data_IF_825865944421
#
_entry.id   IF_825865944421
#
_cell.length_a   1.000
_cell.length_b   1.000
_cell.length_c   1.000
_cell.angle_alpha   90.00
_cell.angle_beta   90.00
_cell.angle_gamma   90.00
#
_symmetry.space_group_name_H-M   'P 1'
#
loop_
_entity.id
_entity.type
_entity.pdbx_description
1 polymer ?
#
# COMPACT_ATOMS: atom_id res chain seq x y z
N UNK A 1 -60.06 20.30 -14.19
CA UNK A 1 -58.29 20.70 -13.39
C UNK A 1 -58.00 20.40 -11.97
N UNK A 2 -57.73 19.57 -12.20
CA UNK A 2 -57.16 18.39 -10.74
C UNK A 2 -55.27 18.74 -10.47
N UNK A 3 -55.53 20.03 -9.73
CA UNK A 3 -54.34 20.10 -9.40
C UNK A 3 -53.62 19.07 -8.49
N UNK A 4 -52.13 18.66 -9.41
CA UNK A 4 -51.39 17.89 -8.56
C UNK A 4 -51.06 18.30 -7.13
N UNK A 5 -51.13 17.40 -6.02
CA UNK A 5 -50.43 17.99 -4.99
C UNK A 5 -48.99 17.59 -5.19
N UNK A 6 -48.19 19.00 -4.77
CA UNK A 6 -46.37 18.57 -4.90
C UNK A 6 -46.58 17.85 -3.96
N UNK A 7 -45.66 17.15 -4.59
CA UNK A 7 -44.62 15.82 -3.68
C UNK A 7 -43.99 16.43 -2.50
N UNK A 8 -44.39 15.77 -1.54
CA UNK A 8 -43.73 16.48 -0.48
C UNK A 8 -42.08 16.09 -0.45
N UNK A 9 -41.14 17.04 -0.12
CA UNK A 9 -39.98 16.80 -0.06
C UNK A 9 -40.03 14.93 0.73
N UNK A 10 -39.06 14.11 -0.10
CA UNK A 10 -39.62 12.69 0.56
C UNK A 10 -38.23 12.54 1.51
N UNK A 11 -37.28 13.57 1.93
CA UNK A 11 -36.33 13.34 3.29
C UNK A 11 -36.32 15.00 3.18
N UNK A 12 -36.82 15.44 4.40
CA UNK A 12 -37.32 17.08 4.43
C UNK A 12 -35.55 17.76 5.45
N UNK A 13 -35.15 16.32 5.80
CA UNK A 13 -33.57 16.64 6.24
C UNK A 13 -32.59 16.48 5.70
N UNK A 14 -33.02 16.01 4.58
CA UNK A 14 -31.40 15.96 3.64
C UNK A 14 -30.60 17.12 3.22
N UNK A 15 -29.44 16.92 2.45
CA UNK A 15 -28.92 18.16 1.89
C UNK A 15 -27.70 18.52 2.94
N UNK A 16 -27.43 17.51 4.17
CA UNK A 16 -26.19 18.21 5.19
C UNK A 16 -25.03 17.63 4.37
N UNK A 17 -23.97 17.17 3.08
CA UNK A 17 -22.75 16.61 2.32
C UNK A 17 -21.87 17.24 2.86
N UNK A 18 -22.20 18.68 2.52
CA UNK A 18 -20.88 19.77 2.56
C UNK A 18 -20.56 20.04 4.61
N UNK A 19 -21.68 19.80 5.28
CA UNK A 19 -21.89 20.22 6.41
C UNK A 19 -20.61 18.85 7.32
N UNK A 20 -21.17 17.52 6.66
CA UNK A 20 -20.55 16.37 7.22
C UNK A 20 -19.07 16.94 6.90
N UNK A 21 -18.58 16.78 5.78
CA UNK A 21 -17.44 16.56 5.34
C UNK A 21 -16.73 17.90 5.19
N UNK A 22 -16.93 18.80 6.02
CA UNK A 22 -16.53 19.89 6.85
C UNK A 22 -16.07 19.31 8.18
N UNK A 23 -16.94 18.75 8.23
CA UNK A 23 -16.62 18.39 10.13
C UNK A 23 -15.19 17.37 10.05
N UNK A 24 -15.42 16.62 8.94
CA UNK A 24 -14.28 15.29 8.73
C UNK A 24 -13.12 15.72 8.79
N UNK A 25 -13.05 16.95 7.35
CA UNK A 25 -11.60 18.08 7.44
C UNK A 25 -11.24 19.05 8.52
N UNK A 26 -11.93 19.50 9.17
CA UNK A 26 -11.70 20.30 10.46
C UNK A 26 -11.93 20.01 11.54
N UNK A 27 -12.48 18.98 12.21
CA UNK A 27 -12.36 18.22 13.51
C UNK A 27 -12.19 16.87 13.59
N UNK A 28 -12.41 16.02 12.56
CA UNK A 28 -12.13 14.30 12.91
C UNK A 28 -10.42 14.03 12.08
N UNK A 29 -10.37 14.82 11.39
CA UNK A 29 -9.09 14.60 10.59
C UNK A 29 -8.03 14.82 11.88
N UNK A 30 -8.28 16.44 12.16
CA UNK A 30 -7.26 17.05 12.95
C UNK A 30 -6.77 16.36 14.54
N UNK A 31 -8.02 15.39 14.87
CA UNK A 31 -8.07 15.02 16.26
C UNK A 31 -7.12 13.45 16.01
N UNK A 32 -7.59 12.86 14.92
CA UNK A 32 -6.83 11.22 14.55
C UNK A 32 -5.46 11.71 14.61
N UNK A 33 -5.08 13.01 13.66
CA UNK A 33 -3.31 12.86 13.51
C UNK A 33 -2.85 13.62 14.50
N UNK A 34 -3.64 14.43 15.60
CA UNK A 34 -2.92 14.68 17.27
C UNK A 34 -2.75 13.20 18.24
N UNK A 35 -4.04 12.56 17.99
CA UNK A 35 -3.76 10.65 18.73
C UNK A 35 -2.88 9.67 18.32
N UNK A 36 -2.80 9.99 16.61
CA UNK A 36 -1.85 9.13 16.04
C UNK A 36 -0.89 9.34 15.20
N UNK A 37 0.31 8.10 15.24
CA UNK A 37 0.75 8.39 14.09
C UNK A 37 0.43 8.03 12.83
N UNK A 38 -0.37 8.88 12.37
CA UNK A 38 -0.69 8.30 10.62
C UNK A 38 0.29 8.94 9.95
N UNK A 39 -0.28 7.93 8.46
CA UNK A 39 0.54 8.42 6.98
C UNK A 39 -0.08 9.56 6.36
N UNK A 40 0.48 10.31 5.47
CA UNK A 40 -0.79 11.66 4.61
C UNK A 40 -1.14 10.98 3.27
N UNK A 41 -1.86 9.38 3.50
CA UNK A 41 -2.71 8.79 2.57
C UNK A 41 -4.07 8.29 2.94
N UNK A 42 -4.95 9.19 2.88
CA UNK A 42 -5.98 8.76 3.14
C UNK A 42 -7.36 8.26 2.62
N UNK A 43 -7.77 7.34 2.38
CA UNK A 43 -9.07 6.57 2.01
C UNK A 43 -10.53 6.87 2.50
N UNK A 44 -11.23 7.41 1.83
CA UNK A 44 -12.86 7.16 2.18
C UNK A 44 -13.80 6.26 1.29
N UNK A 45 -14.41 5.64 2.08
CA UNK A 45 -14.91 4.25 1.66
C UNK A 45 -16.29 4.27 2.39
N UNK A 46 -17.52 4.39 0.83
CA UNK A 46 -18.88 4.35 1.73
C UNK A 46 -19.97 3.23 1.20
N UNK A 47 -20.98 2.72 1.32
CA UNK A 47 -21.89 2.31 0.61
C UNK A 47 -22.94 2.56 0.57
N UNK A 48 -23.97 2.81 -0.26
CA UNK A 48 -24.98 3.19 -0.73
C UNK A 48 -25.83 4.70 -0.69
N UNK A 49 -25.74 5.61 0.47
CA UNK A 49 -26.00 7.02 0.71
C UNK A 49 -24.64 7.31 1.06
N UNK A 50 -24.19 6.36 1.77
CA UNK A 50 -22.27 6.33 1.96
C UNK A 50 -21.86 6.72 0.78
N UNK A 51 -21.72 5.64 -0.23
CA UNK A 51 -20.87 5.77 -1.76
C UNK A 51 -21.34 6.92 -1.99
N UNK A 52 -22.79 7.36 -2.30
CA UNK A 52 -23.12 8.87 -2.88
C UNK A 52 -22.37 9.53 -1.83
N UNK A 53 -22.16 9.48 -0.77
CA UNK A 53 -21.44 10.62 -0.17
C UNK A 53 -20.19 10.35 -0.70
N UNK A 54 -19.09 9.56 -0.78
CA UNK A 54 -17.93 9.22 -0.97
C UNK A 54 -17.53 9.75 -2.66
N UNK A 55 -18.83 9.79 -3.37
CA UNK A 55 -18.20 10.62 -5.20
C UNK A 55 -18.71 12.05 -4.66
N UNK A 56 -19.83 12.53 -3.93
CA UNK A 56 -19.65 14.04 -3.40
C UNK A 56 -18.50 14.40 -2.38
N UNK A 57 -17.73 13.92 -1.67
CA UNK A 57 -16.39 14.32 -0.93
C UNK A 57 -15.12 14.49 -2.17
N UNK A 58 -15.12 13.02 -3.15
CA UNK A 58 -14.42 13.66 -4.13
C UNK A 58 -14.32 14.86 -5.11
N UNK A 59 -15.61 14.72 -5.66
CA UNK A 59 -16.36 16.12 -6.40
C UNK A 59 -15.75 17.77 -5.66
N UNK A 60 -16.05 17.71 -4.46
CA UNK A 60 -16.45 18.87 -3.78
C UNK A 60 -15.13 19.05 -3.08
N UNK A 61 -13.78 18.25 -2.52
CA UNK A 61 -13.09 18.76 -2.13
C UNK A 61 -11.80 16.95 -2.08
N UNK A 62 -11.51 16.83 -3.79
CA UNK A 62 -10.28 16.45 -4.11
C UNK A 62 -9.50 15.59 -3.22
N UNK A 63 -8.60 17.22 -2.86
CA UNK A 63 -7.43 17.08 -2.20
C UNK A 63 -7.53 16.26 -0.41
N UNK A 64 -8.81 16.16 0.19
CA UNK A 64 -8.68 15.85 1.59
C UNK A 64 -8.40 14.16 1.59
N UNK A 65 -8.86 13.85 0.39
CA UNK A 65 -8.73 11.50 0.26
C UNK A 65 -7.43 11.97 -0.85
N UNK A 66 -6.74 10.85 -0.70
CA UNK A 66 -6.24 10.08 -1.97
C UNK A 66 -6.90 9.59 -2.97
N UNK A 67 -7.59 8.62 -2.04
CA UNK A 67 -8.25 6.90 -2.83
C UNK A 67 -10.00 6.95 -2.09
N UNK A 68 -10.53 6.70 -3.02
CA UNK A 68 -11.93 6.47 -2.70
C UNK A 68 -12.81 4.84 -3.33
N UNK A 69 -13.21 4.50 -2.64
CA UNK A 69 -14.12 3.15 -2.48
C UNK A 69 -15.41 3.32 -2.17
N UNK A 70 -16.38 3.69 -3.54
CA UNK A 70 -17.51 3.75 -3.55
C UNK A 70 -18.62 2.50 -3.80
N UNK A 71 -19.11 1.84 -2.65
CA UNK A 71 -19.59 0.69 -2.89
C UNK A 71 -21.39 0.87 -3.34
N UNK A 72 -22.03 0.54 -4.43
CA UNK A 72 -23.44 0.59 -3.92
C UNK A 72 -23.53 2.13 -4.49
N UNK A 73 -22.99 3.05 -4.55
CA UNK A 73 -23.68 4.63 -4.48
C UNK A 73 -24.50 4.50 -5.39
N UNK A 74 -25.80 5.60 -4.37
CA UNK A 74 -27.13 6.10 -4.57
C UNK A 74 -26.85 7.11 -5.58
N UNK A 75 -26.45 6.63 -6.89
CA UNK A 75 -26.23 7.80 -7.38
C UNK A 75 -27.13 8.54 -8.42
N UNK A 76 -28.37 7.47 -8.24
CA UNK A 76 -29.96 7.76 -9.02
C UNK A 76 -30.39 9.20 -8.09
N UNK A 77 -29.90 9.61 -7.04
CA UNK A 77 -30.72 10.43 -5.97
C UNK A 77 -30.84 11.62 -6.49
N UNK A 78 -31.69 12.43 -5.69
CA UNK A 78 -32.18 13.92 -6.01
C UNK A 78 -31.89 14.09 -7.89
N UNK A 79 -32.50 13.31 -8.93
CA UNK A 79 -32.67 13.61 -10.39
C UNK A 79 -31.01 13.36 -10.78
N UNK A 80 -30.52 12.34 -10.14
CA UNK A 80 -28.64 11.95 -10.39
C UNK A 80 -27.89 13.69 -10.24
N UNK A 81 -28.28 14.44 -9.77
CA UNK A 81 -27.37 15.15 -9.45
C UNK A 81 -25.79 14.98 -9.32
N UNK A 82 -25.16 13.94 -8.27
CA UNK A 82 -24.19 13.57 -8.69
C UNK A 82 -23.22 13.14 -9.84
N UNK A 83 -24.22 12.49 -10.64
CA UNK A 83 -23.52 12.68 -11.90
C UNK A 83 -23.42 13.51 -13.05
N UNK A 84 -24.48 14.33 -12.58
CA UNK A 84 -24.50 15.65 -13.33
C UNK A 84 -23.16 17.05 -13.29
N UNK A 85 -23.54 17.12 -11.21
CA UNK A 85 -21.60 17.21 -11.16
C UNK A 85 -20.21 17.09 -11.73
N UNK A 86 -20.16 15.65 -11.71
CA UNK A 86 -19.21 14.77 -11.92
C UNK A 86 -18.74 15.42 -13.51
N UNK A 87 -20.16 15.27 -14.83
CA UNK A 87 -19.88 15.73 -15.59
C UNK A 87 -19.10 17.24 -15.90
N UNK A 88 -19.84 18.02 -15.55
CA UNK A 88 -18.59 19.24 -15.08
C UNK A 88 -17.69 19.55 -14.69
N UNK A 89 -17.70 18.97 -13.29
CA UNK A 89 -16.15 18.78 -12.98
C UNK A 89 -15.09 17.75 -13.89
N UNK A 90 -15.44 16.68 -14.43
CA UNK A 90 -14.42 16.82 -15.18
C UNK A 90 -14.62 17.26 -16.90
N UNK A 91 -15.50 18.07 -17.40
CA UNK A 91 -15.08 19.06 -18.30
C UNK A 91 -13.86 19.97 -17.98
N UNK A 92 -14.15 19.83 -17.06
CA UNK A 92 -12.39 21.29 -16.98
C UNK A 92 -11.26 20.52 -16.24
N UNK A 93 -11.48 19.67 -15.94
CA UNK A 93 -10.19 18.54 -14.66
C UNK A 93 -9.55 18.03 -15.78
N UNK A 94 -7.95 19.18 -16.32
CA UNK A 94 -7.12 18.19 -16.76
C UNK A 94 -5.94 16.84 -16.01
N UNK A 95 -6.06 17.35 -14.64
CA UNK A 95 -5.14 16.60 -13.76
C UNK A 95 -5.58 16.44 -12.56
N UNK A 96 -5.92 14.86 -11.98
CA UNK A 96 -6.64 14.86 -10.86
C UNK A 96 -5.82 13.35 -10.47
N UNK A 97 -4.72 13.51 -9.49
CA UNK A 97 -3.73 12.46 -9.06
C UNK A 97 -4.92 11.80 -7.82
N UNK A 98 -5.69 10.99 -8.18
CA UNK A 98 -6.67 10.15 -7.24
C UNK A 98 -7.20 8.83 -7.76
N UNK A 99 -7.46 8.00 -6.67
CA UNK A 99 -7.48 7.04 -7.48
C UNK A 99 -9.27 6.50 -6.89
N UNK A 100 -10.09 5.94 -7.55
CA UNK A 100 -11.64 5.60 -7.69
C UNK A 100 -11.69 4.75 -7.82
N UNK A 101 -12.39 3.35 -6.70
CA UNK A 101 -13.32 2.39 -7.27
C UNK A 101 -14.42 2.29 -7.17
N UNK A 102 -15.38 2.07 -7.34
CA UNK A 102 -17.21 1.84 -7.39
C UNK A 102 -17.17 0.58 -8.16
N UNK A 103 -18.80 0.11 -7.51
CA UNK A 103 -19.42 -0.76 -7.67
C UNK A 103 -20.69 -1.25 -7.51
N UNK A 104 -21.03 -2.05 -7.98
CA UNK A 104 -22.42 -2.15 -8.29
C UNK A 104 -23.12 -3.47 -7.16
N UNK A 105 -23.95 -4.01 -6.92
CA UNK A 105 -24.69 -5.27 -6.94
C UNK A 105 -25.65 -5.66 -7.79
N UNK A 106 -26.73 -6.58 -7.92
CA UNK A 106 -27.65 -6.61 -9.17
C UNK A 106 -28.78 -5.34 -8.58
N UNK A 107 -28.62 -4.49 -9.28
CA UNK A 107 -30.14 -3.56 -8.92
C UNK A 107 -30.40 -2.32 -9.86
N UNK A 108 -31.12 -3.74 -10.62
CA UNK A 108 -32.03 -3.55 -11.71
C UNK A 108 -32.58 -1.85 -12.23
N UNK A 109 -32.67 -1.22 -13.12
CA UNK A 109 -33.41 0.11 -13.28
C UNK A 109 -32.50 1.28 -12.82
N UNK A 110 -33.21 2.70 -12.14
CA UNK A 110 -32.30 3.77 -11.85
C UNK A 110 -31.13 3.80 -11.40
N UNK A 111 -30.91 2.85 -10.63
CA UNK A 111 -29.54 2.98 -9.92
C UNK A 111 -28.12 2.16 -10.95
N UNK A 112 -28.68 1.13 -11.45
CA UNK A 112 -28.00 0.90 -12.67
C UNK A 112 -27.82 1.33 -13.61
N UNK A 113 -28.86 2.55 -14.03
CA UNK A 113 -28.44 3.11 -15.13
C UNK A 113 -27.81 4.69 -14.57
N UNK A 114 -28.16 4.81 -13.57
CA UNK A 114 -26.96 6.20 -12.74
C UNK A 114 -25.61 5.47 -12.65
N UNK A 115 -25.34 4.43 -12.47
CA UNK A 115 -23.90 4.28 -12.03
C UNK A 115 -23.01 3.98 -13.76
N UNK A 116 -24.05 3.39 -14.80
CA UNK A 116 -23.40 3.40 -16.14
C UNK A 116 -23.07 4.70 -16.45
N UNK A 117 -24.49 5.61 -16.47
CA UNK A 117 -23.72 7.19 -16.96
C UNK A 117 -22.66 7.44 -16.05
N UNK A 118 -22.98 7.32 -14.89
CA UNK A 118 -21.36 7.97 -14.38
C UNK A 118 -19.81 7.09 -14.73
N UNK A 119 -19.97 5.93 -15.21
CA UNK A 119 -19.32 5.09 -15.42
C UNK A 119 -18.73 5.66 -17.19
N UNK A 120 -19.77 6.13 -17.68
CA UNK A 120 -19.52 6.95 -19.15
C UNK A 120 -19.18 8.26 -18.98
N UNK A 121 -19.38 8.97 -17.88
CA UNK A 121 -18.72 10.07 -17.86
C UNK A 121 -17.19 10.13 -17.46
N UNK A 122 -16.84 8.81 -16.61
CA UNK A 122 -15.02 8.84 -16.68
C UNK A 122 -14.42 8.33 -17.94
N UNK A 123 -15.54 7.20 -18.58
CA UNK A 123 -14.84 7.08 -19.53
C UNK A 123 -14.46 8.29 -20.93
N UNK A 124 -15.04 8.94 -20.98
CA UNK A 124 -14.93 9.79 -22.27
C UNK A 124 -14.08 11.26 -21.57
N UNK A 125 -13.91 10.72 -19.94
CA UNK A 125 -12.58 12.04 -19.98
C UNK A 125 -11.19 11.75 -19.37
N UNK A 126 -10.44 11.89 -20.18
CA UNK A 126 -8.75 11.90 -19.79
C UNK A 126 -8.46 12.66 -18.87
N UNK A 127 -8.22 12.64 -17.78
CA UNK A 127 -7.76 13.18 -16.56
C UNK A 127 -6.62 12.47 -16.26
N UNK A 128 -5.20 13.39 -16.14
CA UNK A 128 -3.90 12.71 -16.22
C UNK A 128 -4.20 12.85 -14.51
N UNK A 129 -3.41 11.38 -14.46
CA UNK A 129 -3.04 11.12 -12.82
C UNK A 129 -4.61 10.40 -12.21
N UNK A 130 -5.87 10.05 -12.81
CA UNK A 130 -6.65 9.66 -12.61
C UNK A 130 -6.98 8.49 -13.29
N UNK A 131 -6.65 7.42 -11.66
CA UNK A 131 -7.03 6.44 -11.73
C UNK A 131 -7.89 5.68 -11.25
N UNK A 132 -9.00 5.19 -12.55
CA UNK A 132 -10.68 4.79 -11.91
C UNK A 132 -11.03 3.08 -12.33
N UNK A 133 -11.61 2.12 -11.38
CA UNK A 133 -12.31 0.90 -11.96
C UNK A 133 -13.85 1.01 -11.61
N UNK A 134 -14.68 0.08 -12.31
CA UNK A 134 -15.92 -0.37 -12.04
C UNK A 134 -16.12 -1.69 -11.97
N UNK A 135 -16.64 -2.30 -11.30
CA UNK A 135 -16.83 -3.67 -11.15
C UNK A 135 -18.35 -3.59 -10.85
N UNK A 136 -19.38 -4.61 -11.72
CA UNK A 136 -20.80 -5.28 -11.43
C UNK A 136 -20.88 -6.82 -10.92
N UNK A 137 -21.14 -6.99 -9.65
CA UNK A 137 -21.07 -8.37 -8.99
C UNK A 137 -22.57 -8.76 -9.56
N UNK A 138 -23.09 -9.28 -10.38
CA UNK A 138 -24.43 -9.96 -10.43
C UNK A 138 -24.61 -10.66 -9.62
N UNK A 139 -24.06 -11.75 -8.97
CA UNK A 139 -24.08 -12.42 -7.71
C UNK A 139 -24.03 -11.92 -6.64
N UNK A 140 -23.80 -10.35 -6.34
CA UNK A 140 -24.33 -9.98 -5.24
C UNK A 140 -25.78 -8.82 -5.34
N UNK A 141 -26.30 -8.56 -4.38
CA UNK A 141 -27.65 -7.70 -4.21
C UNK A 141 -27.06 -6.34 -3.03
N UNK A 142 -27.70 -5.50 -2.94
CA UNK A 142 -27.33 -4.14 -2.27
C UNK A 142 -26.78 -4.13 -1.21
N UNK A 143 -27.33 -5.49 0.07
CA UNK A 143 -26.58 -5.09 0.65
C UNK A 143 -25.09 -6.42 1.06
N UNK A 144 -25.29 -7.35 0.31
CA UNK A 144 -24.12 -8.23 0.08
C UNK A 144 -22.99 -7.82 -0.14
N UNK A 145 -22.79 -6.95 -1.67
CA UNK A 145 -21.98 -6.44 -2.14
C UNK A 145 -20.77 -5.90 -1.51
N UNK A 146 -21.12 -5.08 -0.37
CA UNK A 146 -20.31 -4.26 0.65
C UNK A 146 -18.77 -5.63 0.67
N UNK A 147 -18.94 -6.58 1.30
CA UNK A 147 -17.48 -7.12 1.33
C UNK A 147 -16.53 -6.96 0.51
N UNK A 148 -17.09 -7.33 -0.95
CA UNK A 148 -16.47 -7.83 -2.30
C UNK A 148 -16.19 -6.71 -2.30
N UNK A 149 -16.75 -5.25 -2.46
CA UNK A 149 -16.12 -4.00 -3.25
C UNK A 149 -15.25 -3.14 -1.93
N UNK A 150 -15.46 -3.86 -0.69
CA UNK A 150 -13.91 -3.48 0.18
C UNK A 150 -12.46 -4.28 -0.15
N UNK A 151 -13.04 -5.89 -0.78
CA UNK A 151 -11.56 -6.45 -1.10
C UNK A 151 -10.94 -5.69 -2.25
N UNK A 152 -11.69 -5.95 -3.59
CA UNK A 152 -11.86 -5.33 -4.92
C UNK A 152 -11.07 -3.83 -4.13
N UNK A 153 -11.60 -2.96 -3.97
CA UNK A 153 -11.13 -1.62 -3.82
C UNK A 153 -9.95 -1.46 -2.72
N UNK A 154 -9.68 -2.17 -2.20
CA UNK A 154 -8.11 -2.03 -1.40
C UNK A 154 -7.37 -2.90 -2.37
N UNK A 155 -7.75 -3.30 -3.18
CA UNK A 155 -6.42 -4.06 -4.57
C UNK A 155 -6.51 -2.95 -5.26
N UNK A 156 -7.65 -2.81 -6.14
CA UNK A 156 -7.14 -1.25 -6.45
C UNK A 156 -6.41 -0.12 -6.00
N UNK A 157 -6.38 0.84 -4.84
CA UNK A 157 -5.63 1.17 -3.93
C UNK A 157 -4.09 1.11 -4.18
N UNK A 158 -4.53 -0.17 -3.74
CA UNK A 158 -2.88 -1.09 -3.75
C UNK A 158 -2.39 -1.74 -4.24
N UNK A 159 -2.79 -1.48 -5.77
CA UNK A 159 -2.33 -1.98 -6.91
C UNK A 159 -0.70 -1.29 -7.33
N UNK A 160 -0.20 -2.28 -7.58
CA UNK A 160 1.16 -2.15 -7.16
C UNK A 160 2.44 -2.30 -6.23
N UNK A 161 2.05 -2.98 -5.00
CA UNK A 161 2.15 -2.34 -3.81
C UNK A 161 3.19 -3.65 -3.72
N UNK A 162 2.74 -4.88 -4.18
CA UNK A 162 4.15 -6.08 -3.85
C UNK A 162 5.06 -6.10 -4.87
N UNK A 163 6.11 -6.24 -4.68
CA UNK A 163 7.32 -6.42 -5.49
C UNK A 163 6.88 -7.37 -6.33
N UNK A 164 7.44 -7.24 -7.66
CA UNK A 164 7.37 -8.88 -8.48
C UNK A 164 7.87 -9.91 -8.14
N UNK A 165 7.71 -10.80 -8.18
CA UNK A 165 7.92 -11.97 -8.13
C UNK A 165 8.18 -13.02 -9.32
N UNK A 166 9.24 -14.18 -9.27
CA UNK A 166 9.18 -14.83 -10.54
C UNK A 166 8.57 -16.06 -10.22
N UNK A 167 7.17 -16.18 -11.03
CA UNK A 167 6.23 -17.03 -10.28
C UNK A 167 6.49 -18.81 -9.88
N UNK A 168 7.83 -19.30 -10.89
CA UNK A 168 8.05 -20.92 -10.86
C UNK A 168 9.17 -20.94 -9.22
N UNK A 169 9.91 -19.61 -9.07
CA UNK A 169 10.97 -20.03 -7.78
C UNK A 169 10.12 -19.03 -6.57
N UNK A 170 9.37 -17.93 -6.76
CA UNK A 170 9.25 -17.11 -5.94
C UNK A 170 10.04 -16.10 -5.38
N UNK A 171 11.19 -16.14 -6.43
CA UNK A 171 12.26 -15.24 -6.40
C UNK A 171 11.73 -13.80 -6.33
N UNK A 172 12.86 -12.52 -6.00
CA UNK A 172 12.17 -11.46 -6.59
C UNK A 172 12.76 -11.18 -7.82
N UNK A 173 11.76 -10.89 -8.33
CA UNK A 173 12.31 -10.48 -9.50
C UNK A 173 13.15 -8.94 -9.85
N UNK A 174 14.46 -9.14 -10.91
CA UNK A 174 15.40 -8.15 -10.73
C UNK A 174 15.90 -8.38 -9.75
N UNK A 175 17.12 -7.25 -9.61
CA UNK A 175 18.49 -6.72 -8.62
C UNK A 175 18.11 -6.37 -7.49
N UNK A 176 19.05 -5.65 -6.39
CA UNK A 176 18.68 -4.44 -5.40
C UNK A 176 17.92 -3.16 -5.75
N UNK A 177 18.78 -2.97 -7.35
CA UNK A 177 18.22 -1.56 -7.99
C UNK A 177 16.70 -1.66 -8.04
N UNK A 178 16.25 -2.36 -8.53
CA UNK A 178 14.81 -3.08 -9.32
C UNK A 178 14.17 -2.97 -8.03
N UNK A 179 14.57 -3.58 -6.69
CA UNK A 179 13.84 -2.78 -5.36
C UNK A 179 13.95 -1.67 -4.76
N UNK A 180 14.71 -1.25 -5.03
CA UNK A 180 14.88 0.45 -4.52
C UNK A 180 13.93 0.75 -5.64
N UNK A 181 14.11 0.96 -6.66
CA UNK A 181 13.28 1.92 -7.77
C UNK A 181 11.80 1.49 -7.47
N UNK A 182 11.45 0.06 -7.36
CA UNK A 182 10.18 -0.15 -7.01
C UNK A 182 9.32 0.55 -5.78
N UNK A 183 9.83 0.66 -4.38
CA UNK A 183 10.15 1.38 -2.97
C UNK A 183 10.03 3.05 -3.38
N UNK A 184 10.55 3.17 -4.43
CA UNK A 184 10.69 4.57 -4.31
C UNK A 184 9.25 5.11 -5.57
N UNK A 185 9.15 4.25 -6.34
CA UNK A 185 7.54 4.42 -7.13
C UNK A 185 6.67 4.34 -6.16
N UNK A 186 6.37 3.56 -5.07
CA UNK A 186 5.52 3.85 -3.86
C UNK A 186 5.68 4.81 -3.52
N UNK A 187 6.57 5.46 -2.33
CA UNK A 187 6.43 6.26 -1.62
C UNK A 187 6.35 7.64 -2.52
N UNK A 188 6.68 7.53 -4.08
CA UNK A 188 5.97 8.93 -4.55
C UNK A 188 4.43 8.73 -4.71
N UNK A 189 3.40 7.42 -4.84
CA UNK A 189 1.98 7.06 -5.31
C UNK A 189 1.75 7.53 -3.67
N UNK A 190 1.94 6.91 -2.76
CA UNK A 190 1.30 7.49 -1.40
C UNK A 190 1.87 8.80 -1.02
N UNK A 191 2.31 9.58 -1.56
CA UNK A 191 3.33 10.80 -1.21
C UNK A 191 3.88 10.49 0.50
N UNK A 192 4.53 9.38 1.05
CA UNK A 192 5.20 9.23 2.11
C UNK A 192 6.48 8.43 2.01
N UNK A 193 7.92 8.40 2.96
CA UNK A 193 8.62 7.33 2.44
C UNK A 193 8.07 6.02 3.25
N UNK A 194 8.44 5.09 1.92
CA UNK A 194 8.20 3.70 2.14
C UNK A 194 9.22 2.91 1.83
N UNK A 195 10.15 2.64 2.87
CA UNK A 195 11.63 2.29 2.94
C UNK A 195 11.30 0.80 2.41
N UNK A 196 12.30 -0.04 1.43
CA UNK A 196 12.70 -1.55 1.51
C UNK A 196 12.62 -2.10 2.70
N UNK A 197 12.33 -3.20 2.94
CA UNK A 197 11.91 -3.78 4.14
C UNK A 197 13.27 -4.89 4.04
N UNK A 198 13.79 -4.87 5.37
CA UNK A 198 15.13 -5.39 5.85
C UNK A 198 14.93 -6.84 5.10
N UNK A 199 13.65 -7.31 5.60
CA UNK A 199 13.76 -9.13 4.78
C UNK A 199 13.96 -8.77 3.80
N UNK A 200 13.37 -8.02 2.52
CA UNK A 200 13.60 -8.27 1.34
C UNK A 200 15.04 -7.95 0.65
N UNK A 201 15.65 -6.72 1.33
CA UNK A 201 17.49 -6.60 1.07
C UNK A 201 17.41 -8.06 1.39
N UNK A 202 17.43 -8.46 2.34
CA UNK A 202 18.23 -10.42 2.75
C UNK A 202 17.66 -11.04 2.03
N UNK A 203 16.78 -11.17 1.58
CA UNK A 203 16.42 -12.14 0.86
C UNK A 203 17.13 -11.72 -0.70
N UNK A 204 17.08 -10.89 -1.24
CA UNK A 204 17.98 -10.50 -2.38
C UNK A 204 19.39 -10.50 -2.28
N UNK A 205 20.02 -10.45 -1.45
CA UNK A 205 21.30 -10.67 -1.07
C UNK A 205 21.73 -12.33 -0.98
N UNK A 206 20.36 -13.17 -0.31
CA UNK A 206 20.60 -14.52 -0.55
C UNK A 206 20.69 -15.19 -1.96
N UNK A 207 19.55 -14.66 -2.70
CA UNK A 207 19.57 -14.56 -3.66
C UNK A 207 20.79 -14.82 -4.80
N UNK A 208 21.25 -13.71 -4.46
CA UNK A 208 22.54 -13.61 -5.41
C UNK A 208 23.83 -14.65 -4.49
N UNK A 209 23.69 -14.96 -3.33
CA UNK A 209 24.87 -15.80 -2.53
C UNK A 209 24.56 -17.67 -3.01
N UNK A 210 23.29 -17.52 -3.44
CA UNK A 210 22.93 -19.28 -4.07
C UNK A 210 23.08 -18.89 -5.42
N UNK A 211 22.83 -17.96 -6.26
CA UNK A 211 23.37 -17.97 -7.67
C UNK A 211 24.89 -17.78 -8.65
N UNK A 212 25.80 -17.85 -6.60
CA UNK A 212 27.12 -18.02 -7.18
C UNK A 212 27.37 -16.51 -7.55
N UNK A 213 27.39 -15.61 -6.50
CA UNK A 213 27.35 -14.34 -6.83
C UNK A 213 27.90 -13.50 -5.55
N UNK A 214 28.92 -13.94 -4.96
CA UNK A 214 29.04 -13.34 -3.27
C UNK A 214 29.56 -12.16 -3.13
N UNK A 215 30.39 -11.43 -4.64
CA UNK A 215 30.41 -9.68 -4.00
C UNK A 215 29.08 -8.90 -4.50
N UNK A 216 28.57 -9.12 -4.93
CA UNK A 216 26.90 -8.77 -5.21
C UNK A 216 26.02 -9.01 -4.16
N UNK A 217 26.61 -10.31 -3.20
CA UNK A 217 25.62 -10.66 -2.12
C UNK A 217 26.06 -9.67 -1.34
N UNK A 218 27.44 -9.70 -0.85
CA UNK A 218 27.98 -8.78 0.30
C UNK A 218 27.37 -7.19 -0.50
N UNK A 219 27.46 -6.64 -1.23
CA UNK A 219 27.21 -5.38 -1.65
C UNK A 219 25.36 -5.41 -0.57
N UNK A 220 24.99 -6.07 -1.16
CA UNK A 220 23.42 -6.11 -1.12
C UNK A 220 23.33 -6.22 0.49
N UNK A 221 23.83 -7.20 1.02
CA UNK A 221 23.84 -7.54 2.49
C UNK A 221 24.43 -5.97 3.47
N UNK A 222 25.49 -5.21 2.90
CA UNK A 222 26.19 -4.13 3.36
C UNK A 222 24.96 -2.76 3.47
N UNK A 223 24.26 -3.14 2.00
CA UNK A 223 23.47 -2.02 1.87
C UNK A 223 21.88 -2.13 3.33
N UNK A 224 22.15 -3.53 3.81
CA UNK A 224 21.20 -3.86 5.00
C UNK A 224 21.56 -3.54 6.04
N UNK A 225 22.61 -3.54 6.25
CA UNK A 225 23.12 -2.77 7.46
C UNK A 225 23.43 -1.60 7.62
N UNK A 226 23.59 -0.33 6.64
CA UNK A 226 23.47 0.87 6.46
C UNK A 226 22.09 0.88 7.05
N UNK A 227 20.88 0.03 6.32
CA UNK A 227 19.62 0.89 6.85
C UNK A 227 18.80 0.48 7.67
N UNK A 228 19.28 -0.74 8.50
CA UNK A 228 19.15 -1.32 9.64
C UNK A 228 20.14 -2.08 10.37
N UNK A 229 21.15 -0.74 10.72
CA UNK A 229 21.96 -0.89 11.41
C UNK A 229 21.73 -1.69 13.29
N UNK A 230 20.37 -1.66 13.60
CA UNK A 230 19.75 -2.20 15.20
C UNK A 230 19.08 -3.51 14.57
N UNK A 231 19.32 -4.29 13.62
CA UNK A 231 18.91 -5.23 13.58
C UNK A 231 19.92 -6.21 13.56
N UNK A 232 19.41 -7.76 14.21
CA UNK A 232 20.65 -8.45 14.14
C UNK A 232 21.55 -9.33 13.21
N UNK A 233 20.09 -9.72 12.49
CA UNK A 233 19.71 -10.08 11.28
C UNK A 233 20.92 -9.83 9.91
N UNK A 234 20.87 -8.76 10.19
CA UNK A 234 21.77 -8.10 8.59
C UNK A 234 23.15 -7.93 9.19
N UNK A 235 23.56 -8.27 9.87
CA UNK A 235 25.01 -8.75 10.56
C UNK A 235 25.71 -10.39 10.60
N UNK A 236 24.49 -11.04 10.90
CA UNK A 236 24.85 -12.12 10.43
C UNK A 236 24.61 -12.55 9.31
N UNK A 237 23.99 -11.79 8.03
CA UNK A 237 23.75 -12.30 6.98
C UNK A 237 24.96 -11.79 6.45
N UNK A 238 25.44 -10.33 6.50
CA UNK A 238 26.49 -10.27 6.00
C UNK A 238 27.67 -10.70 6.37
N UNK A 239 28.04 -11.98 7.75
CA UNK A 239 29.45 -12.51 7.91
C UNK A 239 28.82 -14.03 7.83
N UNK A 240 28.11 -14.47 7.53
CA UNK A 240 28.00 -15.46 6.39
C UNK A 240 28.41 -15.48 4.73
N UNK A 241 28.22 -14.48 4.06
CA UNK A 241 28.68 -14.13 2.73
C UNK A 241 30.04 -14.00 3.21
N UNK A 242 30.61 -13.20 4.02
CA UNK A 242 32.29 -13.13 4.21
C UNK A 242 32.65 -14.92 4.61
N UNK A 243 32.03 -15.22 5.24
CA UNK A 243 32.33 -17.17 5.56
C UNK A 243 32.55 -17.88 4.59
N UNK A 244 31.54 -17.50 3.60
CA UNK A 244 31.59 -18.64 1.84
C UNK A 244 32.55 -17.78 1.49
N UNK A 245 33.76 -16.87 1.64
CA UNK A 245 33.72 -16.29 0.96
C UNK A 245 35.46 -16.73 1.47
N UNK A 246 35.44 -17.43 2.56
CA UNK A 246 36.52 -17.74 3.29
C UNK A 246 37.26 -16.37 4.38
N UNK A 247 36.80 -15.33 4.04
CA UNK A 247 37.00 -13.86 5.17
C UNK A 247 36.45 -14.04 6.22
N UNK A 248 37.10 -14.93 6.83
CA UNK A 248 36.95 -15.31 8.56
C UNK A 248 37.21 -13.85 9.27
N UNK A 249 37.94 -13.48 9.26
CA UNK A 249 38.21 -12.19 9.81
C UNK A 249 37.28 -10.60 9.61
N UNK A 250 36.81 -10.86 8.92
CA UNK A 250 35.58 -10.26 8.21
C UNK A 250 34.50 -10.51 8.80
N UNK A 251 34.50 -11.98 9.01
CA UNK A 251 33.06 -12.48 9.21
C UNK A 251 32.82 -12.82 10.61
N UNK A 252 34.12 -12.72 11.79
CA UNK A 252 33.91 -12.87 13.13
C UNK A 252 33.34 -11.85 13.94
N UNK A 253 34.05 -10.57 13.76
CA UNK A 253 33.04 -9.50 14.59
C UNK A 253 32.00 -8.74 13.71
N UNK A 254 31.29 -9.22 13.14
CA UNK A 254 30.24 -9.30 11.98
C UNK A 254 29.24 -10.41 13.18
N UNK A 255 29.23 -11.59 13.07
CA UNK A 255 28.38 -12.18 13.93
C UNK A 255 28.91 -12.15 15.43
N UNK A 256 29.87 -11.51 15.87
CA UNK A 256 29.75 -11.12 17.60
C UNK A 256 28.63 -9.73 17.48
N UNK A 257 28.73 -9.08 16.65
CA UNK A 257 27.78 -7.70 17.10
C UNK A 257 26.24 -8.03 16.82
N UNK A 258 25.92 -8.96 15.37
CA UNK A 258 24.63 -10.42 15.80
C UNK A 258 24.29 -10.39 16.80
N UNK A 259 25.21 -11.17 17.63
CA UNK A 259 24.92 -11.69 19.27
C UNK A 259 24.82 -10.92 19.98
N UNK A 260 25.28 -9.94 19.89
CA UNK A 260 25.49 -8.30 20.76
C UNK A 260 24.22 -8.25 21.06
N UNK A 261 23.79 -7.49 19.90
CA UNK A 261 22.32 -6.90 19.19
C UNK A 261 21.07 -8.08 19.47
N UNK A 262 21.39 -9.32 18.95
CA UNK A 262 20.07 -10.21 19.61
C UNK A 262 20.06 -10.19 20.90
N UNK A 263 20.67 -10.31 21.52
CA UNK A 263 20.69 -10.32 23.36
C UNK A 263 20.06 -9.05 23.43
N UNK A 264 20.50 -7.42 22.95
CA UNK A 264 19.80 -6.66 23.17
C UNK A 264 18.25 -6.72 23.09
N UNK A 265 17.94 -7.31 21.45
CA UNK A 265 16.16 -7.08 21.23
C UNK A 265 15.57 -8.38 21.88
N UNK A 266 16.31 -9.00 22.61
CA UNK A 266 15.76 -10.31 22.73
C UNK A 266 15.28 -11.37 21.43
N UNK A 267 16.11 -10.75 20.54
CA UNK A 267 15.86 -11.71 19.13
C UNK A 267 15.32 -13.17 19.15
N UNK A 268 14.58 -13.70 19.37
CA UNK A 268 14.08 -14.55 18.59
C UNK A 268 14.99 -15.68 18.29
N UNK A 269 15.65 -15.37 16.97
CA UNK A 269 16.85 -15.91 16.78
C UNK A 269 18.69 -16.06 17.06
N UNK A 270 18.70 -15.81 18.77
CA UNK A 270 19.97 -15.12 19.42
C UNK A 270 20.46 -16.69 19.39
N UNK A 271 20.07 -17.68 19.77
CA UNK A 271 20.98 -19.08 19.95
C UNK A 271 21.37 -18.99 18.50
N UNK A 272 20.54 -18.65 16.87
CA UNK A 272 21.63 -19.17 15.81
C UNK A 272 22.72 -18.10 15.95
N UNK A 273 22.32 -16.88 16.46
CA UNK A 273 23.75 -16.16 16.04
C UNK A 273 24.59 -16.13 17.09
N UNK A 274 24.48 -16.62 18.38
CA UNK A 274 25.63 -17.16 19.16
C UNK A 274 26.17 -18.29 18.52
N UNK A 275 26.03 -19.12 18.19
CA UNK A 275 25.76 -20.50 17.79
C UNK A 275 27.53 -19.97 16.47
N UNK A 276 26.95 -18.95 15.55
CA UNK A 276 27.22 -18.68 14.55
C UNK A 276 28.19 -18.36 14.69
N UNK A 277 28.35 -17.43 15.83
CA UNK A 277 30.15 -16.52 16.06
C UNK A 277 30.80 -17.82 17.03
N UNK A 278 30.53 -18.38 17.77
CA UNK A 278 31.42 -18.94 18.63
C UNK A 278 32.03 -20.30 16.98
N UNK A 279 31.05 -20.94 16.40
CA UNK A 279 31.84 -21.66 15.76
C UNK A 279 33.10 -21.21 14.22
N UNK A 280 32.57 -19.77 14.39
CA UNK A 280 33.67 -18.89 13.52
C UNK A 280 34.88 -18.67 14.25
N UNK A 281 34.48 -18.21 15.43
CA UNK A 281 35.94 -17.93 16.45
C UNK A 281 36.44 -18.78 16.38
N UNK A 282 36.25 -20.40 16.63
CA UNK A 282 37.14 -21.43 17.26
C UNK A 282 37.88 -21.74 15.51
N UNK A 283 37.03 -21.37 14.43
CA UNK A 283 37.49 -21.97 13.13
C UNK A 283 39.13 -20.83 13.15
N UNK A 284 38.83 -19.09 13.27
CA UNK A 284 39.76 -18.32 13.38
C UNK A 284 40.99 -18.62 14.01
N UNK A 285 40.95 -19.30 15.54
CA UNK A 285 41.50 -19.60 16.10
C UNK A 285 42.77 -20.69 15.75
N UNK A 286 41.97 -21.43 15.07
CA UNK A 286 42.57 -22.81 14.34
C UNK A 286 43.06 -22.11 13.20
N UNK A 287 43.15 -21.02 12.27
CA UNK A 287 43.79 -20.44 11.04
C UNK A 287 45.13 -20.38 11.32
N UNK A 288 45.02 -19.24 12.40
CA UNK A 288 45.91 -17.98 13.43
C UNK A 288 47.14 -19.06 13.91
N UNK A 289 47.02 -20.42 14.47
CA UNK A 289 47.73 -21.21 15.01
C UNK A 289 48.23 -21.77 14.22
N UNK A 290 48.18 -22.30 12.82
CA UNK A 290 48.59 -23.00 12.13
C UNK A 290 49.69 -21.98 11.12
N UNK A 291 49.47 -20.69 10.67
CA UNK A 291 50.22 -19.78 10.22
C UNK A 291 50.97 -18.81 10.88
N UNK A 292 51.34 -19.46 12.15
CA UNK A 292 52.49 -18.85 13.44
C UNK A 292 53.73 -19.62 13.26
N UNK A 293 54.81 -19.20 12.74
CA UNK A 293 56.54 -19.89 12.33
C UNK A 293 56.92 -20.01 13.95
#
# INVERSE_FOLDING_TARGET
VTTAAAAGVQFPTSGGADKFLKFIETELIPEIEKRYRVQPYRILAGHSLGGLFTVHAMLSRPELFNSYIAVSPALNWDNQVAVKRAEDFFKTRKELDRTLYFSLGHEPGPIEDAFHQFKQVLGKNQTKGFEWEAQEMTDEDHGSVVLRSHYFGLRKVYNGWQIPRDPNTGAVAGDLKSVEEHYKKLSTKFGFAIPVPENLVNQVGYQLLFADKPDEAISAFKSNVERYPGSANVYDSLAEAYERGGRLDLAAPLYEKASTLGQQNKDPSLGIYQANFQRVSAKLKVTGAETKP
#
